data_IF_027579325438
#
_entry.id   IF_027579325438
#
_cell.length_a   1.000
_cell.length_b   1.000
_cell.length_c   1.000
_cell.angle_alpha   90.00
_cell.angle_beta   90.00
_cell.angle_gamma   90.00
#
_symmetry.space_group_name_H-M   'P 1'
#
loop_
_entity.id
_entity.type
_entity.pdbx_description
1 polymer ?
#
# COMPACT_ATOMS: atom_id res chain seq x y z
N UNK A 1 -8.06 -39.67 -9.27
CA UNK A 1 -7.82 -39.02 -10.09
C UNK A 1 -8.41 -37.57 -10.16
N UNK A 2 -7.82 -36.35 -9.31
CA UNK A 2 -8.43 -34.94 -8.59
C UNK A 2 -8.46 -34.57 -9.84
N UNK A 3 -9.11 -34.36 -10.33
CA UNK A 3 -9.63 -32.40 -11.74
C UNK A 3 -9.20 -31.23 -10.99
N UNK A 4 -7.87 -30.91 -11.11
CA UNK A 4 -7.60 -29.94 -11.18
C UNK A 4 -8.38 -28.30 -11.42
N UNK A 5 -9.33 -27.72 -10.80
CA UNK A 5 -9.89 -26.69 -11.18
C UNK A 5 -9.04 -25.25 -11.97
N UNK A 6 -9.08 -25.84 -13.48
CA UNK A 6 -8.66 -24.48 -13.83
C UNK A 6 -9.14 -23.02 -13.12
N UNK A 7 -8.29 -21.84 -13.04
CA UNK A 7 -7.94 -21.05 -12.05
C UNK A 7 -8.85 -20.22 -13.66
N UNK A 8 -10.13 -19.83 -13.47
CA UNK A 8 -10.78 -19.18 -14.34
C UNK A 8 -10.88 -17.47 -14.37
N UNK A 9 -10.16 -16.73 -14.83
CA UNK A 9 -10.04 -15.04 -15.27
C UNK A 9 -9.44 -14.67 -13.85
N UNK A 10 -8.48 -14.07 -14.31
CA UNK A 10 -7.16 -13.83 -13.31
C UNK A 10 -7.10 -12.74 -13.25
N UNK A 11 -6.98 -11.28 -11.99
CA UNK A 11 -6.77 -10.33 -11.70
C UNK A 11 -6.05 -9.37 -11.26
N UNK A 12 -6.19 -8.12 -11.98
CA UNK A 12 -4.66 -7.23 -12.43
C UNK A 12 -4.35 -6.41 -10.88
N UNK A 13 -3.09 -6.44 -10.48
CA UNK A 13 -2.07 -5.40 -10.20
C UNK A 13 -1.73 -4.77 -11.14
N UNK A 14 -1.30 -3.36 -11.24
CA UNK A 14 -0.02 -2.82 -11.84
C UNK A 14 1.07 -3.01 -11.70
N UNK A 15 1.88 -3.88 -12.31
CA UNK A 15 2.98 -4.19 -11.98
C UNK A 15 3.99 -3.66 -13.48
N UNK A 16 5.02 -2.82 -13.44
CA UNK A 16 5.69 -2.23 -14.55
C UNK A 16 7.14 -2.84 -13.89
N UNK A 17 7.02 -4.03 -15.11
CA UNK A 17 8.47 -4.69 -15.33
C UNK A 17 9.34 -3.95 -16.86
N UNK A 18 10.88 -3.67 -16.20
CA UNK A 18 11.84 -3.23 -17.09
C UNK A 18 11.42 -3.34 -18.86
N UNK A 19 10.42 -4.31 -19.09
CA UNK A 19 10.28 -4.63 -20.87
C UNK A 19 8.45 -4.22 -20.75
N UNK A 20 8.46 -3.69 -20.19
CA UNK A 20 7.30 -2.23 -20.03
C UNK A 20 5.97 -3.42 -20.22
N UNK A 21 5.62 -4.76 -19.50
CA UNK A 21 4.31 -5.06 -19.34
C UNK A 21 3.34 -3.99 -18.85
N UNK A 22 2.47 -3.77 -19.51
CA UNK A 22 1.44 -2.80 -18.58
C UNK A 22 0.69 -3.70 -18.40
N UNK A 23 0.14 -4.58 -17.16
CA UNK A 23 -0.82 -5.68 -16.81
C UNK A 23 -2.10 -4.37 -16.80
N UNK A 24 -2.96 -4.49 -17.65
CA UNK A 24 -4.56 -3.77 -17.64
C UNK A 24 -5.21 -4.98 -17.45
N UNK A 25 -6.13 -5.19 -16.67
CA UNK A 25 -7.23 -6.11 -16.96
C UNK A 25 -8.53 -5.02 -16.10
N UNK A 26 -9.03 -5.01 -17.41
CA UNK A 26 -10.88 -4.61 -17.53
C UNK A 26 -11.07 -3.17 -16.48
N UNK A 27 -12.71 -2.99 -17.16
CA UNK A 27 -13.23 -1.93 -16.80
C UNK A 27 -13.69 -1.92 -14.90
N UNK A 28 -13.20 -2.65 -14.36
CA UNK A 28 -14.08 -3.85 -13.07
C UNK A 28 -13.00 -2.89 -12.22
N UNK A 29 -11.38 -2.77 -12.58
CA UNK A 29 -10.56 -2.38 -11.54
C UNK A 29 -11.62 -1.14 -10.69
N UNK A 30 -12.34 -0.36 -11.44
CA UNK A 30 -12.87 0.45 -9.98
C UNK A 30 -13.80 -0.08 -8.64
N UNK A 31 -13.40 -1.25 -8.62
CA UNK A 31 -13.88 -1.90 -7.41
C UNK A 31 -13.08 -1.79 -5.81
N UNK A 32 -11.48 -1.82 -6.00
CA UNK A 32 -10.83 -1.62 -5.10
C UNK A 32 -11.02 -0.31 -4.58
N UNK A 33 -11.86 -0.15 -3.75
CA UNK A 33 -12.31 0.95 -3.02
C UNK A 33 -13.34 0.58 -1.50
N UNK A 34 -12.52 0.34 -0.84
CA UNK A 34 -12.53 0.48 0.76
C UNK A 34 -11.71 1.57 1.25
N UNK A 35 -10.57 2.15 0.17
CA UNK A 35 -10.21 3.52 0.79
C UNK A 35 -11.28 4.85 1.34
N UNK A 36 -10.82 5.14 2.02
CA UNK A 36 -11.90 6.33 2.59
C UNK A 36 -11.19 7.23 2.79
N UNK A 37 -11.26 8.76 2.13
CA UNK A 37 -10.60 9.88 2.17
C UNK A 37 -10.90 10.67 2.97
N UNK A 38 -11.74 10.80 4.09
CA UNK A 38 -12.53 11.23 5.53
C UNK A 38 -11.07 10.70 6.39
N UNK A 39 -10.21 9.39 6.13
CA UNK A 39 -9.92 8.64 7.31
C UNK A 39 -8.25 9.10 7.06
N UNK A 40 -7.66 9.90 6.07
CA UNK A 40 -6.74 10.83 5.72
C UNK A 40 -6.23 11.66 7.00
N UNK A 41 -5.16 12.37 7.74
CA UNK A 41 -4.96 13.52 8.48
C UNK A 41 -5.66 14.29 7.90
N UNK A 42 -5.82 15.81 8.62
CA UNK A 42 -6.56 17.01 8.02
C UNK A 42 -5.33 17.43 7.34
N UNK A 43 -5.84 18.11 6.10
CA UNK A 43 -5.01 18.75 5.21
C UNK A 43 -3.85 19.72 5.79
N UNK A 44 -4.38 20.51 6.55
CA UNK A 44 -3.55 21.45 7.88
C UNK A 44 -2.38 21.21 8.41
N UNK A 45 -2.34 19.35 8.70
CA UNK A 45 -1.21 18.73 9.43
C UNK A 45 0.10 18.68 8.46
N UNK A 46 -0.26 19.09 6.83
CA UNK A 46 0.86 18.54 5.52
C UNK A 46 1.38 20.02 5.50
N UNK A 47 2.63 19.95 5.92
CA UNK A 47 3.60 21.29 5.73
C UNK A 47 3.93 21.04 4.87
N UNK A 48 4.68 21.93 4.31
CA UNK A 48 5.37 21.50 2.98
C UNK A 48 6.78 21.72 3.13
N UNK A 49 7.83 21.33 2.98
CA UNK A 49 9.40 21.19 3.89
C UNK A 49 9.77 22.45 3.25
N UNK A 50 10.05 23.47 3.85
CA UNK A 50 10.65 25.10 3.66
C UNK A 50 11.90 24.62 4.29
N UNK A 51 12.91 25.54 4.06
CA UNK A 51 14.13 25.33 5.17
C UNK A 51 13.81 25.77 6.10
N UNK A 52 12.77 26.92 6.94
CA UNK A 52 12.32 27.34 8.41
C UNK A 52 11.48 26.03 8.76
N UNK A 53 11.55 24.78 8.11
CA UNK A 53 10.33 23.66 8.67
C UNK A 53 11.00 22.38 9.45
N UNK A 54 12.61 22.46 9.31
CA UNK A 54 13.42 21.71 9.68
C UNK A 54 13.75 22.01 11.15
N UNK A 55 13.14 23.39 11.29
CA UNK A 55 13.06 23.98 13.09
C UNK A 55 12.01 23.62 13.38
N UNK A 56 11.12 23.27 12.97
CA UNK A 56 9.92 22.82 13.60
C UNK A 56 9.71 21.26 14.14
N UNK A 57 9.62 20.80 15.20
CA UNK A 57 9.35 19.57 15.82
C UNK A 57 8.34 18.87 15.34
N UNK A 58 8.50 17.53 15.07
CA UNK A 58 7.00 16.75 14.48
C UNK A 58 6.26 17.44 13.18
N UNK A 59 6.38 17.53 11.59
CA UNK A 59 5.66 17.53 11.01
C UNK A 59 5.11 16.72 10.20
N UNK A 60 4.24 16.42 9.46
CA UNK A 60 3.76 15.40 8.14
C UNK A 60 3.84 16.10 6.67
N UNK A 61 4.13 14.94 5.85
CA UNK A 61 3.81 15.60 4.76
C UNK A 61 3.66 14.32 3.53
N UNK A 62 3.25 14.35 2.42
CA UNK A 62 2.99 13.38 1.46
C UNK A 62 3.78 12.76 0.42
N UNK A 63 4.43 11.43 1.00
CA UNK A 63 5.21 11.00 0.60
C UNK A 63 5.36 10.92 -1.41
N UNK A 64 6.62 10.96 -1.57
CA UNK A 64 6.74 11.17 -2.71
C UNK A 64 6.81 9.36 -3.31
N UNK A 65 6.89 8.88 -4.77
CA UNK A 65 6.51 7.83 -4.78
C UNK A 65 8.00 6.99 -5.12
N UNK A 66 8.59 8.13 -4.69
CA UNK A 66 10.22 8.31 -5.42
C UNK A 66 10.81 7.94 -4.09
N UNK A 67 10.51 8.12 -2.82
CA UNK A 67 11.48 7.94 -1.54
C UNK A 67 11.47 6.90 -1.85
N UNK A 68 12.56 6.64 -0.58
CA UNK A 68 12.67 5.18 -0.23
C UNK A 68 11.76 4.38 0.06
N UNK A 69 11.36 4.34 0.93
CA UNK A 69 10.65 3.31 1.84
C UNK A 69 9.54 3.16 1.14
N UNK A 70 8.51 4.08 0.67
CA UNK A 70 7.68 3.94 -0.27
C UNK A 70 7.51 3.31 -1.56
N UNK A 71 8.90 3.47 -2.18
CA UNK A 71 9.42 2.73 -3.36
C UNK A 71 10.18 1.47 -2.89
N UNK A 72 10.65 1.10 -2.02
CA UNK A 72 11.30 -0.14 -1.46
C UNK A 72 9.81 -1.24 -1.11
N UNK A 73 8.22 -0.76 -0.95
CA UNK A 73 7.27 -1.06 -0.39
C UNK A 73 6.43 -1.46 -1.23
N UNK A 74 6.64 -0.66 -2.52
CA UNK A 74 5.80 -0.99 -3.60
C UNK A 74 6.55 -2.21 -4.61
N UNK A 75 8.03 -2.27 -4.28
CA UNK A 75 8.61 -3.12 -5.16
C UNK A 75 8.25 -4.41 -4.16
N UNK A 76 7.80 -4.54 -2.48
CA UNK A 76 7.77 -5.83 -1.96
C UNK A 76 6.30 -6.56 -2.27
N UNK A 77 5.47 -5.49 -2.47
CA UNK A 77 3.71 -5.56 -2.95
C UNK A 77 3.77 -6.03 -4.64
N UNK A 78 4.76 -5.60 -5.18
CA UNK A 78 4.68 -6.52 -6.51
C UNK A 78 5.42 -7.69 -6.90
N UNK A 79 6.25 -8.02 -5.90
CA UNK A 79 7.01 -9.17 -5.57
C UNK A 79 5.86 -10.16 -5.27
N UNK A 80 5.20 -9.41 -4.15
CA UNK A 80 4.22 -10.74 -3.38
C UNK A 80 3.23 -11.21 -3.80
N UNK A 81 2.48 -10.25 -4.58
CA UNK A 81 1.20 -10.16 -5.25
C UNK A 81 1.39 -11.34 -6.84
N UNK A 82 2.40 -11.12 -7.47
CA UNK A 82 3.05 -11.78 -8.28
C UNK A 82 3.33 -13.59 -7.77
N UNK A 83 3.68 -13.94 -6.79
CA UNK A 83 3.80 -14.79 -5.89
C UNK A 83 2.99 -15.50 -5.92
N UNK A 84 1.92 -14.62 -4.69
CA UNK A 84 0.48 -15.02 -4.58
C UNK A 84 -0.33 -15.62 -5.46
N UNK A 85 -0.24 -14.99 -6.47
CA UNK A 85 -1.61 -14.74 -7.54
C UNK A 85 -1.48 -15.80 -8.11
N UNK A 86 -0.13 -15.51 -9.08
CA UNK A 86 0.23 -16.24 -9.86
C UNK A 86 0.70 -18.24 -9.73
N UNK A 87 0.59 -18.24 -8.17
CA UNK A 87 1.39 -19.10 -8.33
C UNK A 87 2.69 -19.62 -8.82
N UNK A 88 3.20 -19.06 -9.56
CA UNK A 88 4.78 -18.67 -9.91
C UNK A 88 5.77 -19.13 -9.49
N UNK A 89 6.80 -19.66 -9.17
CA UNK A 89 7.69 -18.98 -8.31
C UNK A 89 9.04 -19.14 -9.92
N UNK A 90 8.73 -19.57 -10.66
CA UNK A 90 9.56 -19.74 -11.95
C UNK A 90 10.31 -18.39 -12.45
N UNK A 91 9.82 -17.25 -12.08
CA UNK A 91 9.79 -15.51 -12.51
C UNK A 91 11.22 -14.91 -12.52
N UNK A 92 11.74 -14.53 -13.41
CA UNK A 92 13.17 -13.69 -13.29
C UNK A 92 12.19 -12.13 -13.10
N UNK A 93 10.98 -11.89 -13.61
CA UNK A 93 10.30 -10.64 -12.99
C UNK A 93 10.03 -10.48 -11.64
N UNK A 94 10.54 -11.71 -11.01
CA UNK A 94 9.78 -10.96 -9.33
C UNK A 94 10.98 -10.02 -8.85
N UNK A 95 11.83 -9.79 -9.11
CA UNK A 95 12.55 -8.76 -8.54
C UNK A 95 12.14 -7.82 -9.34
N UNK A 96 11.55 -7.20 -10.54
CA UNK A 96 11.15 -6.05 -10.88
C UNK A 96 10.03 -5.56 -10.85
N UNK A 97 9.25 -6.81 -10.39
CA UNK A 97 7.70 -6.31 -10.00
C UNK A 97 7.23 -5.23 -8.64
N UNK A 98 6.45 -3.90 -9.16
CA UNK A 98 6.60 -3.00 -8.89
C UNK A 98 5.07 -2.52 -8.68
N UNK A 99 4.21 -2.34 -7.37
CA UNK A 99 3.37 -1.93 -7.27
C UNK A 99 3.10 -0.29 -7.84
N UNK A 100 2.57 -0.19 -9.41
CA UNK A 100 2.69 0.90 -9.48
C UNK A 100 1.54 2.41 -9.06
N UNK A 101 0.37 1.38 -8.64
CA UNK A 101 -0.77 2.39 -7.55
C UNK A 101 -1.07 2.01 -6.44
N UNK A 102 -1.41 2.63 -5.50
CA UNK A 102 -1.80 2.16 -4.24
C UNK A 102 -3.50 1.99 -4.82
N UNK A 103 -4.52 1.41 -4.26
CA UNK A 103 -5.74 1.13 -4.13
C UNK A 103 -6.41 2.67 -3.44
N UNK A 104 -7.55 2.73 -4.58
CA UNK A 104 -8.07 4.46 -4.25
C UNK A 104 -8.33 4.63 -3.00
N UNK A 105 -8.53 6.00 -2.87
CA UNK A 105 -8.02 6.52 -1.78
C UNK A 105 -7.11 6.17 -0.35
N UNK A 106 -5.53 5.47 -0.68
CA UNK A 106 -4.71 5.03 -0.10
C UNK A 106 -3.45 6.10 -0.47
N UNK A 107 -2.94 6.36 0.52
CA UNK A 107 -1.93 7.38 0.61
C UNK A 107 -0.80 6.81 1.93
N UNK A 108 0.39 6.58 1.03
CA UNK A 108 1.81 6.80 2.52
C UNK A 108 2.06 8.14 2.57
N UNK A 109 2.23 8.46 3.85
CA UNK A 109 2.47 10.05 4.06
C UNK A 109 3.81 9.46 5.20
N UNK A 110 4.58 10.45 4.62
CA UNK A 110 5.69 10.45 5.96
C UNK A 110 5.81 11.08 6.78
N UNK A 111 6.03 10.65 8.37
CA UNK A 111 6.01 11.82 9.55
C UNK A 111 7.22 11.27 10.02
N UNK A 112 8.06 13.51 10.26
CA UNK A 112 9.03 13.28 10.23
C UNK A 112 9.22 13.55 11.74
N UNK A 113 9.86 13.53 12.78
CA UNK A 113 9.71 13.31 14.27
C UNK A 113 11.35 13.25 14.91
N UNK A 114 11.84 13.76 16.03
CA UNK A 114 12.89 13.19 16.75
C UNK A 114 12.63 12.42 17.34
N UNK A 115 13.56 11.04 17.73
CA UNK A 115 13.88 10.06 18.42
C UNK A 115 13.92 10.46 19.91
N UNK A 116 14.33 9.56 20.73
CA UNK A 116 14.50 9.60 22.14
C UNK A 116 16.33 10.13 22.61
N UNK A 117 16.84 9.96 21.43
CA UNK A 117 18.46 10.31 20.73
C UNK A 117 18.43 11.73 20.29
N UNK A 118 17.45 12.43 20.15
CA UNK A 118 17.00 13.91 19.82
C UNK A 118 17.66 13.21 18.10
N UNK A 119 17.87 12.29 17.58
CA UNK A 119 17.76 12.04 16.13
C UNK A 119 16.52 11.96 15.39
N UNK A 120 17.07 13.01 14.01
CA UNK A 120 15.65 12.77 12.93
C UNK A 120 15.48 11.70 12.27
N UNK A 121 14.19 11.35 12.69
CA UNK A 121 13.88 9.60 12.34
C UNK A 121 12.82 10.15 11.28
N UNK A 122 12.42 9.28 10.01
CA UNK A 122 11.25 9.75 8.90
C UNK A 122 10.54 8.40 9.21
N UNK A 123 9.39 8.32 9.77
CA UNK A 123 8.30 6.98 9.65
C UNK A 123 7.19 7.59 8.70
N UNK A 124 6.82 6.42 7.81
CA UNK A 124 6.04 5.95 7.13
C UNK A 124 4.67 5.60 7.69
N UNK A 125 3.24 5.88 7.05
CA UNK A 125 2.18 5.14 7.45
C UNK A 125 1.61 5.45 6.36
N UNK A 126 0.49 3.95 6.39
CA UNK A 126 -0.58 4.34 5.09
C UNK A 126 -2.45 4.30 5.73
N UNK A 127 -2.54 5.57 5.39
CA UNK A 127 -3.94 5.78 5.58
C UNK A 127 -5.08 5.40 4.76
N UNK A 128 -5.77 5.58 4.87
CA UNK A 128 -6.87 5.64 3.80
C UNK A 128 -7.59 3.96 4.49
N UNK A 129 -7.65 3.45 5.49
CA UNK A 129 -8.41 2.34 6.13
C UNK A 129 -9.73 2.49 6.55
N UNK A 130 -11.05 1.70 5.91
CA UNK A 130 -12.04 2.35 6.50
C UNK A 130 -12.37 2.32 7.73
N UNK A 131 -12.28 1.37 8.37
CA UNK A 131 -12.05 1.66 10.07
C UNK A 131 -11.20 2.96 10.78
N UNK A 132 -11.68 4.15 9.88
CA UNK A 132 -11.49 5.54 10.74
C UNK A 132 -9.36 5.67 10.33
N UNK A 133 -9.16 6.96 10.63
CA UNK A 133 -8.11 7.79 10.95
C UNK A 133 -6.92 6.90 11.31
N UNK A 134 -7.21 6.63 12.95
CA UNK A 134 -6.13 5.83 13.62
C UNK A 134 -5.81 4.17 13.17
N UNK A 135 -7.01 3.70 11.67
CA UNK A 135 -6.25 2.56 11.62
C UNK A 135 -5.19 2.37 10.80
N UNK A 136 -4.35 2.98 10.72
CA UNK A 136 -3.20 2.88 9.87
C UNK A 136 -1.74 1.96 9.71
N UNK A 137 -1.45 1.23 8.19
CA UNK A 137 -0.55 0.50 8.26
C UNK A 137 0.61 1.28 8.60
N UNK A 138 2.07 0.46 9.27
CA UNK A 138 2.98 0.91 10.01
C UNK A 138 4.50 0.08 8.95
N UNK A 139 3.87 -0.39 7.82
CA UNK A 139 5.39 -1.44 7.74
C UNK A 139 4.47 -1.95 6.05
N UNK A 140 5.43 -2.33 4.96
CA UNK A 140 4.57 -3.29 4.12
C UNK A 140 3.65 -4.71 4.35
N UNK A 141 4.64 -4.97 5.09
CA UNK A 141 3.71 -6.59 5.37
C UNK A 141 2.74 -6.36 6.58
N UNK A 142 2.46 -4.77 7.64
CA UNK A 142 1.21 -4.43 7.84
C UNK A 142 -0.16 -4.55 6.75
N UNK A 143 0.50 -3.54 5.66
CA UNK A 143 -0.80 -3.15 4.81
C UNK A 143 -1.04 -4.37 3.16
N UNK A 144 0.06 -5.30 3.50
CA UNK A 144 0.39 -6.63 2.21
C UNK A 144 -1.46 -7.46 2.62
N UNK A 145 -2.00 -7.89 3.68
CA UNK A 145 -3.19 -8.77 3.75
C UNK A 145 -4.10 -8.44 3.51
N UNK A 146 -4.16 -6.80 3.40
CA UNK A 146 -5.09 -6.20 2.93
C UNK A 146 -5.45 -5.75 1.80
N UNK A 147 -4.00 -5.47 1.61
CA UNK A 147 -3.79 -5.41 -0.32
C UNK A 147 -4.00 -6.45 -1.26
N UNK A 148 -3.86 -7.39 -0.99
CA UNK A 148 -4.26 -8.73 -1.65
C UNK A 148 -5.62 -9.28 -1.35
N UNK A 149 -6.13 -9.25 -0.60
CA UNK A 149 -7.79 -8.88 -0.09
C UNK A 149 -8.46 -8.06 -1.21
N UNK A 150 -8.09 -6.66 -1.07
CA UNK A 150 -8.35 -6.16 -2.28
C UNK A 150 -8.50 -6.81 -3.66
N UNK A 151 -7.52 -6.94 -3.85
CA UNK A 151 -6.95 -7.34 -5.69
C UNK A 151 -7.69 -9.01 -5.48
N UNK A 152 -7.76 -9.50 -4.49
CA UNK A 152 -8.73 -10.79 -4.60
C UNK A 152 -10.45 -10.22 -4.82
N UNK A 153 -10.73 -9.24 -4.95
CA UNK A 153 -12.01 -8.49 -5.08
C UNK A 153 -12.82 -8.50 -3.68
N UNK A 154 -12.10 -8.43 -2.76
CA UNK A 154 -12.65 -8.46 -1.44
C UNK A 154 -13.38 -9.91 -1.07
N UNK A 155 -12.70 -10.64 -2.05
CA UNK A 155 -13.48 -12.34 -1.76
C UNK A 155 -13.10 -12.37 0.08
N UNK A 156 -13.93 -13.24 0.72
CA UNK A 156 -14.21 -13.59 2.11
C UNK A 156 -13.89 -12.67 3.27
N UNK A 157 -13.18 -12.84 4.45
CA UNK A 157 -12.63 -12.10 5.69
C UNK A 157 -11.66 -11.78 5.20
N UNK A 158 -11.13 -10.60 5.64
CA UNK A 158 -9.89 -9.61 4.97
C UNK A 158 -9.02 -9.79 6.48
N UNK A 159 -7.84 -10.36 6.52
CA UNK A 159 -7.03 -10.69 7.84
C UNK A 159 -5.97 -10.18 8.44
N UNK A 160 -6.28 -8.43 7.86
CA UNK A 160 -4.86 -7.54 8.25
C UNK A 160 -5.59 -7.39 9.49
N UNK A 161 -4.67 -6.34 9.98
CA UNK A 161 -4.60 -6.12 11.51
C UNK A 161 -5.47 -5.21 11.64
N UNK A 162 -6.14 -3.91 10.95
CA UNK A 162 -7.16 -3.25 11.00
C UNK A 162 -8.44 -3.87 10.65
N UNK A 163 -8.44 -3.95 9.70
CA UNK A 163 -10.05 -5.31 9.74
C UNK A 163 -10.03 -5.81 11.09
N UNK A 164 -9.41 -6.45 11.91
CA UNK A 164 -9.42 -7.34 12.99
C UNK A 164 -9.60 -6.24 14.25
N UNK A 165 -9.28 -5.26 14.15
CA UNK A 165 -9.86 -4.48 14.95
C UNK A 165 -11.24 -3.79 15.38
N UNK A 166 -11.62 -3.68 14.56
CA UNK A 166 -13.29 -3.30 13.98
C UNK A 166 -13.31 -1.99 14.03
N UNK A 167 -14.39 -1.29 13.92
CA UNK A 167 -14.41 0.46 13.66
C UNK A 167 -14.17 0.74 15.32
N UNK A 168 -13.48 1.65 15.92
CA UNK A 168 -13.29 2.36 16.55
C UNK A 168 -13.62 3.52 16.29
N UNK A 169 -15.29 3.52 16.72
CA UNK A 169 -16.27 4.78 16.87
C UNK A 169 -15.83 5.72 17.68
#
# INVERSE_FOLDING_TARGET
MSKKKQPTEATVLTVNTSDGVEFCMDDNCRRQKDGEHANHPPLEEFIQPTIDVQLRKNYRHFSLREERSPFEWRKKWGAWLVKDILEDDSLSYMDEAILYELPENYKVISQIKYDSDEKLRNDYYIYGHPNGCSAVFRSAADFYPHLKWLVLGQDGKCECKQCKKGVTG
#
